data_IF_375547106297
#
_entry.id   IF_375547106297
#
_cell.length_a   1.000
_cell.length_b   1.000
_cell.length_c   1.000
_cell.angle_alpha   90.00
_cell.angle_beta   90.00
_cell.angle_gamma   90.00
#
_symmetry.space_group_name_H-M   'P 1'
#
loop_
_entity.id
_entity.type
_entity.pdbx_description
1 polymer ?
#
# COMPACT_ATOMS: atom_id res chain seq x y z
N UNK A 1 9.52 -7.21 13.55
CA UNK A 1 10.50 -7.82 12.44
C UNK A 1 11.89 -7.18 12.63
N UNK A 2 12.67 -6.37 12.41
CA UNK A 2 14.11 -5.83 12.32
C UNK A 2 14.22 -5.92 14.18
N UNK A 3 13.42 -5.86 15.15
CA UNK A 3 13.75 -6.11 16.39
C UNK A 3 14.08 -8.04 16.60
N UNK A 4 13.17 -8.24 16.04
CA UNK A 4 12.76 -9.96 16.29
C UNK A 4 13.98 -10.54 15.45
N UNK A 5 14.55 -10.02 14.03
CA UNK A 5 15.81 -10.22 13.23
C UNK A 5 17.24 -10.30 14.47
N UNK A 6 17.41 -9.10 14.81
CA UNK A 6 18.68 -8.93 15.09
C UNK A 6 18.34 -10.15 16.45
N UNK A 7 17.35 -9.83 17.14
CA UNK A 7 17.09 -10.59 18.34
C UNK A 7 17.93 -12.05 17.95
N UNK A 8 17.37 -12.60 17.23
CA UNK A 8 17.90 -14.09 16.18
C UNK A 8 18.91 -13.94 15.95
N UNK A 9 19.88 -13.22 15.80
CA UNK A 9 21.56 -12.98 15.13
C UNK A 9 21.34 -12.53 13.81
N UNK A 10 20.50 -12.28 13.33
CA UNK A 10 20.62 -12.00 11.67
C UNK A 10 21.58 -10.23 12.12
N UNK A 11 22.67 -10.19 10.95
CA UNK A 11 23.00 -8.96 10.80
C UNK A 11 22.00 -8.33 9.58
N UNK A 12 21.39 -6.93 10.08
CA UNK A 12 20.90 -6.14 9.39
C UNK A 12 21.30 -4.99 8.46
N UNK A 13 20.67 -5.01 7.59
CA UNK A 13 21.12 -3.57 6.78
C UNK A 13 20.08 -2.83 6.07
N UNK A 14 19.99 -1.59 6.15
CA UNK A 14 18.99 -0.43 5.35
C UNK A 14 19.54 0.04 3.51
N UNK A 15 18.59 0.09 3.01
CA UNK A 15 19.16 1.14 2.02
C UNK A 15 17.84 1.74 1.20
N UNK A 16 17.53 2.74 0.99
CA UNK A 16 16.35 3.45 0.24
C UNK A 16 15.79 1.92 -1.26
N UNK A 17 14.97 2.77 -1.97
CA UNK A 17 14.83 2.04 -3.31
C UNK A 17 15.15 2.76 -4.13
N UNK A 18 16.06 4.04 -4.05
CA UNK A 18 16.73 5.37 -4.82
C UNK A 18 18.28 5.13 -4.61
N UNK A 19 18.76 3.97 -3.91
CA UNK A 19 19.92 3.58 -3.79
C UNK A 19 20.23 2.13 -4.71
N UNK A 20 19.03 1.41 -5.13
CA UNK A 20 19.58 0.84 -6.16
C UNK A 20 20.39 1.28 -7.38
N UNK A 21 21.04 0.04 -8.02
CA UNK A 21 21.54 0.52 -9.07
C UNK A 21 21.78 -0.92 -9.79
N UNK A 22 21.60 -1.09 -11.32
CA UNK A 22 21.58 -2.23 -12.14
C UNK A 22 22.84 -1.70 -13.52
N UNK A 23 23.94 -2.76 -13.85
CA UNK A 23 25.26 -3.25 -14.18
C UNK A 23 25.25 -4.03 -14.92
N UNK A 24 24.73 -4.11 -16.24
CA UNK A 24 25.41 -5.55 -16.73
C UNK A 24 24.53 -6.51 -16.12
N UNK A 25 23.09 -6.62 -15.71
CA UNK A 25 22.73 -7.87 -14.86
C UNK A 25 22.69 -7.85 -13.18
N UNK A 26 23.99 -7.06 -13.06
CA UNK A 26 23.91 -7.06 -11.44
C UNK A 26 23.34 -6.26 -10.38
N UNK A 27 22.97 -6.45 -9.98
CA UNK A 27 22.04 -5.30 -8.83
C UNK A 27 22.66 -5.13 -7.70
N UNK A 28 23.27 -4.14 -7.42
CA UNK A 28 23.76 -3.65 -6.52
C UNK A 28 23.00 -2.27 -5.55
N UNK A 29 22.93 -2.14 -4.33
CA UNK A 29 22.78 -0.91 -3.67
C UNK A 29 23.89 -0.27 -2.83
N UNK A 30 23.26 0.71 -2.29
CA UNK A 30 24.52 1.13 -1.33
C UNK A 30 24.01 0.86 0.36
N UNK A 31 23.90 0.31 0.75
CA UNK A 31 23.22 -0.15 2.37
C UNK A 31 24.07 -0.12 3.37
N UNK A 32 23.51 0.26 4.29
CA UNK A 32 24.16 0.60 5.61
C UNK A 32 24.13 -0.19 6.79
N UNK A 33 25.13 -0.44 7.70
CA UNK A 33 24.74 -1.48 8.92
C UNK A 33 23.58 -1.03 9.15
N UNK A 34 23.01 -1.99 9.78
CA UNK A 34 21.51 -1.40 11.12
C UNK A 34 21.03 -1.87 12.20
N UNK A 35 21.39 -1.20 13.15
CA UNK A 35 20.90 -1.69 15.07
C UNK A 35 19.98 -0.82 14.84
N UNK A 36 18.91 -1.90 15.45
CA UNK A 36 17.39 -1.51 15.99
C UNK A 36 17.08 -1.78 17.26
N UNK A 37 16.63 -0.62 18.16
CA UNK A 37 16.19 -0.43 19.63
C UNK A 37 14.78 -0.05 19.62
N UNK A 38 14.25 -0.97 20.60
CA UNK A 38 12.55 -0.52 20.87
C UNK A 38 12.79 0.46 21.88
N UNK A 39 13.23 1.78 21.14
CA UNK A 39 12.86 3.08 22.07
C UNK A 39 12.91 4.25 21.17
N UNK A 40 11.49 4.72 21.89
CA UNK A 40 11.13 6.32 21.04
C UNK A 40 12.03 7.10 21.01
N UNK A 41 11.84 7.75 19.44
CA UNK A 41 12.58 8.69 19.57
C UNK A 41 14.65 8.28 18.65
N UNK A 42 14.38 7.02 19.18
CA UNK A 42 15.92 6.44 19.24
C UNK A 42 16.05 5.11 18.75
N UNK A 43 15.11 4.94 17.98
CA UNK A 43 14.71 3.23 17.70
C UNK A 43 16.06 2.38 16.40
N UNK A 44 16.61 3.21 16.02
CA UNK A 44 17.87 2.92 14.98
C UNK A 44 18.98 3.86 15.06
N UNK A 45 20.12 3.28 14.57
CA UNK A 45 21.39 3.35 14.59
C UNK A 45 21.73 3.04 12.86
N UNK A 46 22.36 3.77 11.79
CA UNK A 46 22.94 3.53 10.60
C UNK A 46 24.87 4.20 11.06
N UNK A 47 25.00 2.86 10.52
CA UNK A 47 26.41 2.70 9.94
C UNK A 47 27.24 3.42 8.57
N UNK A 48 27.87 3.68 8.15
CA UNK A 48 28.49 4.13 7.07
C UNK A 48 27.77 3.40 5.79
N UNK A 49 28.02 4.14 4.97
CA UNK A 49 27.11 2.57 3.27
C UNK A 49 27.91 2.68 2.61
N UNK A 50 27.91 1.39 2.33
CA UNK A 50 28.91 0.26 1.20
C UNK A 50 28.17 -0.30 -0.18
N UNK A 51 28.84 0.17 -1.28
CA UNK A 51 28.11 -0.33 -2.62
C UNK A 51 28.44 -2.16 -1.96
N UNK A 52 27.13 -2.77 -2.12
CA UNK A 52 26.99 -4.16 -2.18
C UNK A 52 26.48 -4.92 -3.45
N UNK A 53 26.72 -6.05 -4.03
CA UNK A 53 26.21 -6.88 -4.80
C UNK A 53 24.94 -7.17 -4.11
N UNK A 54 23.74 -7.43 -4.45
CA UNK A 54 22.85 -8.07 -3.49
C UNK A 54 22.54 -9.14 -3.52
N UNK A 55 23.54 -10.05 -4.55
CA UNK A 55 23.24 -11.60 -4.61
C UNK A 55 24.45 -12.20 -3.32
N UNK A 56 24.97 -11.26 -2.76
CA UNK A 56 25.90 -11.37 -1.07
C UNK A 56 25.04 -11.35 -0.19
N UNK A 57 23.57 -11.19 0.33
CA UNK A 57 22.62 -10.92 0.80
C UNK A 57 21.61 -12.14 0.43
N UNK A 58 21.53 -12.71 1.84
CA UNK A 58 20.51 -14.20 1.77
C UNK A 58 19.39 -14.03 1.97
N UNK A 59 18.51 -12.56 2.33
CA UNK A 59 17.24 -12.24 2.62
C UNK A 59 17.12 -10.67 2.63
N UNK A 60 16.19 -9.63 1.33
CA UNK A 60 15.89 -8.90 0.99
C UNK A 60 13.86 -8.70 1.53
N UNK A 61 14.10 -7.97 2.54
CA UNK A 61 13.15 -7.34 2.81
C UNK A 61 12.28 -6.31 2.10
N UNK A 62 10.86 -6.71 1.11
CA UNK A 62 10.90 -5.87 0.02
C UNK A 62 9.60 -4.44 1.10
N UNK A 63 10.01 -3.68 2.06
CA UNK A 63 9.47 -2.57 3.11
C UNK A 63 9.32 -1.42 2.52
N UNK A 64 9.18 -1.32 0.63
CA UNK A 64 9.22 -0.09 0.30
C UNK A 64 7.48 0.46 0.69
N UNK A 65 7.91 1.86 1.21
CA UNK A 65 6.74 2.36 1.02
C UNK A 65 5.82 2.88 -0.07
N UNK A 66 4.77 3.09 -0.45
CA UNK A 66 3.69 3.91 -1.59
C UNK A 66 4.09 5.54 -1.49
N UNK A 67 3.65 5.69 -2.62
CA UNK A 67 2.90 5.44 -3.55
C UNK A 67 3.21 4.08 -4.26
N UNK A 68 2.25 3.27 -5.38
CA UNK A 68 2.74 2.25 -6.10
C UNK A 68 2.67 2.97 -7.71
N UNK A 69 3.77 3.22 -8.01
CA UNK A 69 4.23 4.22 -9.34
C UNK A 69 5.80 3.72 -10.01
N UNK A 70 5.62 3.97 -11.30
CA UNK A 70 6.80 3.85 -12.10
C UNK A 70 8.45 3.70 -11.13
N UNK A 71 8.58 4.18 -10.21
CA UNK A 71 9.75 4.05 -9.18
C UNK A 71 9.49 2.55 -8.71
N UNK A 72 8.53 2.81 -7.93
CA UNK A 72 7.94 1.02 -7.33
C UNK A 72 8.28 -0.02 -8.08
N UNK A 73 7.90 -0.22 -9.02
CA UNK A 73 7.81 -1.04 -10.82
C UNK A 73 9.26 -1.20 -10.90
N UNK A 74 10.19 -0.29 -10.93
CA UNK A 74 11.32 -0.61 -11.25
C UNK A 74 12.20 -0.82 -10.42
N UNK A 75 11.84 -0.59 -9.22
CA UNK A 75 12.50 -1.58 -7.93
C UNK A 75 12.61 -2.68 -7.81
N UNK A 76 10.64 -2.88 -8.41
CA UNK A 76 10.36 -4.81 -8.35
C UNK A 76 11.23 -5.32 -9.25
N UNK A 77 11.25 -4.82 -10.58
CA UNK A 77 12.19 -5.48 -11.95
C UNK A 77 13.95 -5.58 -11.58
N UNK A 78 14.33 -4.67 -10.60
CA UNK A 78 15.40 -4.66 -10.38
C UNK A 78 15.50 -5.94 -9.49
N UNK A 79 14.94 -6.02 -8.62
CA UNK A 79 14.83 -6.86 -7.28
C UNK A 79 14.35 -8.06 -7.37
N UNK A 80 13.71 -8.53 -9.12
CA UNK A 80 13.72 -9.76 -9.53
C UNK A 80 14.73 -10.27 -10.13
N UNK A 81 15.94 -9.57 -10.12
CA UNK A 81 17.04 -10.13 -10.98
C UNK A 81 17.88 -11.06 -9.95
N UNK A 82 17.76 -10.67 -8.50
CA UNK A 82 18.80 -11.38 -7.27
C UNK A 82 17.94 -12.55 -7.11
N UNK A 83 16.30 -12.56 -7.24
CA UNK A 83 15.19 -13.51 -6.59
C UNK A 83 15.19 -14.52 -7.30
N UNK A 84 15.43 -15.86 -7.41
CA UNK A 84 15.79 -16.41 -6.07
C UNK A 84 16.60 -16.77 -5.09
N UNK A 85 17.91 -16.37 -6.26
CA UNK A 85 19.59 -16.67 -5.60
C UNK A 85 19.40 -16.00 -4.08
N UNK A 86 18.89 -14.76 -4.17
CA UNK A 86 18.82 -13.93 -2.77
C UNK A 86 17.12 -14.01 -2.70
N UNK A 87 16.94 -14.15 -1.55
CA UNK A 87 15.40 -14.14 -0.84
C UNK A 87 14.81 -13.03 -0.65
N UNK A 88 14.38 -12.64 -1.94
CA UNK A 88 12.93 -11.75 -2.02
C UNK A 88 11.66 -11.42 -1.43
N UNK A 89 11.36 -10.68 -0.13
CA UNK A 89 10.09 -11.15 0.25
C UNK A 89 9.54 -9.37 0.55
N UNK A 90 8.41 -9.48 -0.60
CA UNK A 90 7.30 -10.49 -1.16
C UNK A 90 8.37 -10.46 -2.23
N UNK A 91 8.00 -11.97 -3.40
CA UNK A 91 8.41 -12.38 -4.54
C UNK A 91 8.08 -10.94 -5.51
N UNK A 92 8.79 -10.23 -5.91
CA UNK A 92 9.00 -8.93 -6.89
C UNK A 92 7.76 -8.68 -8.09
N UNK A 93 7.75 -10.01 -8.54
CA UNK A 93 7.10 -10.12 -9.33
C UNK A 93 5.33 -9.96 -9.38
N UNK A 94 5.57 -10.92 -8.07
CA UNK A 94 4.19 -11.28 -7.42
C UNK A 94 3.03 -10.08 -6.81
N UNK A 95 4.26 -8.78 -6.19
CA UNK A 95 4.19 -7.54 -5.78
C UNK A 95 3.78 -6.92 -7.04
N UNK A 96 4.13 -7.21 -7.94
CA UNK A 96 3.63 -5.81 -9.10
C UNK A 96 2.48 -6.45 -9.94
N UNK A 97 1.91 -7.48 -9.77
CA UNK A 97 0.94 -8.31 -10.33
C UNK A 97 -0.33 -8.25 -9.28
N UNK A 98 -0.13 -8.17 -8.13
CA UNK A 98 -1.21 -7.56 -7.06
C UNK A 98 -1.29 -6.08 -6.71
N UNK A 99 -1.43 -5.30 -7.57
CA UNK A 99 -2.03 -3.76 -7.07
C UNK A 99 -2.93 -3.37 -5.78
N UNK A 100 -2.67 -2.95 -4.89
CA UNK A 100 -3.55 -3.03 -3.66
C UNK A 100 -5.30 -2.94 -3.78
N UNK A 101 -5.57 -2.12 -4.85
CA UNK A 101 -6.84 -1.75 -5.27
C UNK A 101 -7.07 -2.70 -6.22
N UNK A 102 -6.65 -2.88 -7.41
CA UNK A 102 -6.88 -3.65 -8.48
C UNK A 102 -7.30 -4.94 -7.75
N UNK A 103 -6.27 -5.60 -8.00
CA UNK A 103 -6.44 -7.24 -7.45
C UNK A 103 -7.38 -7.85 -6.69
N UNK A 104 -7.68 -7.10 -5.55
CA UNK A 104 -8.81 -7.45 -5.24
C UNK A 104 -10.57 -7.75 -5.78
N UNK A 105 -10.45 -6.79 -7.36
CA UNK A 105 -11.65 -7.23 -8.24
C UNK A 105 -11.56 -8.42 -8.59
N UNK A 106 -10.55 -9.38 -8.81
CA UNK A 106 -10.44 -11.10 -8.95
C UNK A 106 -11.51 -12.17 -8.09
N UNK A 107 -11.96 -10.82 -6.79
CA UNK A 107 -12.60 -11.63 -6.12
C UNK A 107 -14.15 -11.11 -5.89
N UNK A 108 -14.99 -11.49 -7.15
CA UNK A 108 -16.37 -10.84 -7.14
C UNK A 108 -17.25 -11.83 -5.77
N UNK A 109 -17.86 -11.05 -5.27
CA UNK A 109 -18.88 -10.81 -4.46
C UNK A 109 -17.99 -10.94 -2.23
N UNK A 110 -16.80 -10.90 -3.11
CA UNK A 110 -16.05 -10.70 -1.29
C UNK A 110 -15.74 -8.99 -1.66
N UNK A 111 -16.58 -7.91 -2.02
CA UNK A 111 -16.03 -6.27 -2.52
C UNK A 111 -17.35 -5.94 -2.73
N UNK A 112 -17.44 -4.82 -2.10
CA UNK A 112 -19.15 -4.01 -2.25
C UNK A 112 -18.68 -3.71 -3.85
N UNK A 113 -19.91 -3.37 -4.47
CA UNK A 113 -20.43 -2.94 -6.15
C UNK A 113 -18.66 -2.22 -6.24
N UNK A 114 -18.01 -2.19 -7.37
CA UNK A 114 -16.55 -1.61 -8.01
C UNK A 114 -16.45 -1.40 -9.12
N UNK A 115 -16.40 -0.50 -9.78
CA UNK A 115 -16.01 0.52 -11.05
C UNK A 115 -14.85 0.83 -10.88
N UNK A 116 -13.58 0.83 -12.06
CA UNK A 116 -12.42 1.16 -12.14
C UNK A 116 -12.40 1.73 -14.12
N UNK A 117 -12.90 3.33 -13.92
CA UNK A 117 -12.94 3.90 -15.25
C UNK A 117 -12.55 5.06 -15.40
N UNK A 118 -12.31 5.67 -16.40
CA UNK A 118 -11.71 7.41 -16.49
C UNK A 118 -12.85 7.40 -17.36
N UNK A 119 -13.99 6.97 -17.94
CA UNK A 119 -14.98 7.26 -18.80
C UNK A 119 -16.11 8.10 -17.72
N UNK A 120 -16.19 9.30 -17.93
CA UNK A 120 -17.05 10.04 -17.07
C UNK A 120 -18.63 9.92 -17.04
N UNK A 121 -19.11 9.07 -18.80
CA UNK A 121 -20.52 8.57 -18.60
C UNK A 121 -20.89 7.36 -18.01
N UNK A 122 -19.58 6.54 -17.60
CA UNK A 122 -19.72 5.27 -16.90
C UNK A 122 -20.07 5.62 -15.18
N UNK A 123 -19.05 6.73 -14.91
CA UNK A 123 -19.29 7.10 -13.59
C UNK A 123 -20.04 7.52 -13.25
N UNK A 124 -20.57 8.00 -13.94
CA UNK A 124 -22.53 9.11 -13.97
C UNK A 124 -23.15 8.09 -13.57
N UNK A 125 -23.61 7.20 -14.27
CA UNK A 125 -24.28 5.70 -14.48
C UNK A 125 -24.54 5.12 -12.99
N UNK A 126 -23.07 4.76 -12.96
CA UNK A 126 -22.46 4.20 -11.49
C UNK A 126 -23.34 5.00 -10.13
N UNK A 127 -23.30 6.22 -10.21
CA UNK A 127 -23.56 7.23 -9.43
C UNK A 127 -25.26 7.16 -9.07
N UNK A 128 -25.64 7.62 -10.66
CA UNK A 128 -27.29 6.83 -10.79
C UNK A 128 -27.97 5.99 -9.94
N UNK A 129 -27.09 4.52 -10.66
CA UNK A 129 -27.27 3.52 -9.87
C UNK A 129 -27.69 3.26 -8.38
N UNK A 130 -26.19 3.36 -7.58
CA UNK A 130 -25.97 3.00 -6.56
C UNK A 130 -25.93 4.48 -5.40
N UNK A 131 -26.80 5.79 -5.54
CA UNK A 131 -26.80 6.66 -4.89
C UNK A 131 -25.33 7.16 -4.45
N UNK A 132 -25.24 6.52 -3.20
CA UNK A 132 -23.95 6.43 -1.79
C UNK A 132 -22.84 6.04 -2.70
N UNK A 133 -21.93 7.23 -2.94
CA UNK A 133 -20.44 6.36 -3.77
C UNK A 133 -19.56 7.08 -3.07
N UNK A 134 -18.16 5.87 -3.18
CA UNK A 134 -16.75 6.46 -2.96
C UNK A 134 -16.12 6.83 -4.03
N UNK A 135 -15.67 7.32 -4.52
CA UNK A 135 -14.46 7.92 -4.98
C UNK A 135 -13.49 7.78 -4.55
N UNK A 136 -12.24 7.14 -5.09
CA UNK A 136 -10.66 7.31 -5.23
C UNK A 136 -9.91 6.78 -5.41
N UNK A 137 -8.35 7.24 -5.76
CA UNK A 137 -7.86 7.08 -6.96
C UNK A 137 -7.06 5.59 -6.57
N UNK A 138 -6.97 4.86 -7.95
CA UNK A 138 -6.22 3.13 -7.86
C UNK A 138 -5.35 3.66 -6.87
N UNK A 139 -4.12 4.18 -7.32
CA UNK A 139 -2.84 4.42 -6.31
C UNK A 139 -2.29 5.33 -5.49
N UNK A 140 -3.07 5.18 -4.53
CA UNK A 140 -3.28 6.37 -2.70
C UNK A 140 -3.18 5.36 -1.46
N UNK A 141 -2.76 5.66 -1.08
CA UNK A 141 -2.70 5.11 0.16
C UNK A 141 -2.75 6.35 1.46
N UNK A 142 -3.12 5.27 2.95
CA UNK A 142 -3.42 6.45 3.94
C UNK A 142 -4.66 7.39 3.77
N UNK A 143 -5.92 7.00 3.14
CA UNK A 143 -7.20 7.28 3.11
C UNK A 143 -6.57 9.03 2.24
N UNK A 144 -5.88 9.10 1.79
CA UNK A 144 -5.82 10.42 0.81
C UNK A 144 -6.54 10.00 -0.89
N UNK A 145 -7.44 11.55 -0.76
CA UNK A 145 -8.01 11.26 -2.53
C UNK A 145 -9.71 10.15 -2.05
N UNK A 146 -9.90 10.11 -0.82
CA UNK A 146 -10.91 9.06 -0.67
C UNK A 146 -12.02 10.38 -0.48
N UNK A 147 -12.86 10.37 -1.24
CA UNK A 147 -14.10 11.61 -1.21
C UNK A 147 -15.24 10.26 -0.99
N UNK A 148 -16.34 10.53 -0.16
CA UNK A 148 -18.03 10.12 -0.62
C UNK A 148 -18.86 11.45 -1.11
N UNK A 149 -19.54 10.90 -2.12
CA UNK A 149 -20.51 11.41 -2.57
C UNK A 149 -21.82 11.03 -3.09
N UNK A 150 -22.89 11.52 -2.35
CA UNK A 150 -24.25 11.75 -1.96
C UNK A 150 -24.66 11.67 -3.35
N UNK A 151 -25.90 11.43 -3.32
CA UNK A 151 -26.84 11.27 -4.92
C UNK A 151 -26.92 12.53 -5.37
N UNK A 152 -26.75 13.85 -4.72
CA UNK A 152 -26.97 15.39 -4.65
C UNK A 152 -26.04 16.09 -4.59
N UNK A 153 -24.89 15.29 -4.48
CA UNK A 153 -23.52 15.84 -4.68
C UNK A 153 -23.53 16.77 -5.59
N UNK A 154 -23.34 18.17 -5.45
CA UNK A 154 -22.42 19.44 -6.84
C UNK A 154 -21.62 19.07 -6.93
N UNK A 155 -20.83 18.91 -5.92
CA UNK A 155 -18.99 18.80 -6.68
C UNK A 155 -18.42 17.29 -7.08
N UNK A 156 -19.73 16.66 -7.44
CA UNK A 156 -19.36 15.02 -7.77
C UNK A 156 -18.41 15.49 -9.49
N UNK A 157 -18.72 16.38 -10.47
CA UNK A 157 -18.19 17.13 -11.57
C UNK A 157 -16.66 17.62 -11.45
N UNK A 158 -16.60 18.46 -10.36
CA UNK A 158 -15.57 19.04 -9.87
C UNK A 158 -14.68 17.95 -9.89
N UNK A 159 -14.94 16.99 -8.31
CA UNK A 159 -14.19 16.02 -8.15
C UNK A 159 -13.77 14.94 -9.25
N UNK A 160 -14.50 14.98 -10.36
CA UNK A 160 -13.75 14.02 -11.81
C UNK A 160 -12.92 14.75 -12.23
N UNK A 161 -13.08 15.69 -12.85
CA UNK A 161 -12.09 16.87 -13.16
C UNK A 161 -10.73 17.40 -12.69
N UNK A 162 -11.19 17.14 -11.19
CA UNK A 162 -9.60 17.30 -10.51
C UNK A 162 -8.94 15.66 -10.36
N UNK A 163 -9.79 14.62 -10.56
CA UNK A 163 -8.75 13.23 -11.13
C UNK A 163 -8.42 13.53 -12.22
N UNK A 164 -8.99 13.40 -13.26
CA UNK A 164 -8.76 13.68 -14.63
C UNK A 164 -7.34 14.52 -15.28
N UNK A 165 -7.27 15.48 -14.14
CA UNK A 165 -6.52 16.50 -14.36
C UNK A 165 -5.34 16.12 -13.84
N UNK A 166 -5.42 15.70 -12.29
CA UNK A 166 -3.83 15.18 -11.45
C UNK A 166 -3.32 14.09 -12.00
N UNK A 167 -4.21 12.85 -12.82
CA UNK A 167 -3.39 11.56 -12.73
C UNK A 167 -4.04 11.29 -13.80
N UNK A 168 -3.69 9.78 -14.58
CA UNK A 168 -3.48 9.70 -16.31
C UNK A 168 -4.32 8.30 -15.54
N UNK A 169 -4.30 7.70 -14.46
CA UNK A 169 -4.87 6.34 -13.78
C UNK A 169 -6.21 6.12 -14.39
N UNK A 170 -6.60 5.39 -14.02
CA UNK A 170 -8.55 5.44 -13.71
C UNK A 170 -9.04 5.54 -11.97
N UNK A 171 -10.34 6.21 -12.15
CA UNK A 171 -10.70 6.57 -10.94
C UNK A 171 -11.21 4.67 -10.56
N UNK A 172 -11.51 5.08 -9.18
CA UNK A 172 -12.20 3.40 -8.51
C UNK A 172 -13.91 4.37 -8.02
N UNK A 173 -14.61 3.93 -8.53
CA UNK A 173 -16.01 4.58 -7.41
C UNK A 173 -16.20 2.93 -7.12
N UNK A 174 -16.95 3.15 -5.65
CA UNK A 174 -17.47 2.21 -5.12
C UNK A 174 -18.96 2.42 -4.47
N UNK A 175 -19.62 1.22 -4.19
CA UNK A 175 -20.87 1.75 -3.73
C UNK A 175 -20.54 1.87 -1.73
N UNK A 176 -21.07 2.93 -1.37
CA UNK A 176 -21.04 3.42 0.10
C UNK A 176 -21.54 2.17 0.69
N UNK A 177 -20.44 1.77 1.77
CA UNK A 177 -20.88 0.78 2.73
C UNK A 177 -21.21 1.75 4.07
N UNK A 178 -22.17 2.07 4.94
CA UNK A 178 -22.65 2.59 6.21
C UNK A 178 -22.38 2.05 7.22
N UNK A 179 -21.86 0.30 7.08
CA UNK A 179 -21.47 0.09 8.33
C UNK A 179 -19.95 0.68 8.66
N UNK A 180 -18.93 0.93 7.79
CA UNK A 180 -17.87 1.57 7.88
C UNK A 180 -17.77 2.45 8.97
N UNK A 181 -19.06 3.07 9.50
CA UNK A 181 -19.01 4.08 10.91
C UNK A 181 -18.55 3.27 12.04
N UNK A 182 -18.99 2.06 11.96
CA UNK A 182 -18.60 0.97 12.97
C UNK A 182 -17.34 0.90 13.30
N UNK A 183 -16.53 0.96 11.95
CA UNK A 183 -15.11 0.39 11.99
C UNK A 183 -14.77 -0.16 10.53
N UNK A 184 -13.84 -0.63 10.60
CA UNK A 184 -12.91 -1.66 9.35
C UNK A 184 -11.86 -2.39 10.28
N UNK A 185 -11.95 -3.63 9.74
CA UNK A 185 -11.37 -4.62 10.41
C UNK A 185 -10.31 -4.98 9.46
N UNK A 186 -8.94 -4.91 10.15
CA UNK A 186 -7.47 -5.08 9.53
C UNK A 186 -7.36 -6.22 10.27
N UNK A 187 -7.45 -7.69 9.20
CA UNK A 187 -7.11 -8.73 9.79
C UNK A 187 -5.60 -8.77 9.12
N UNK A 188 -4.66 -9.32 10.16
CA UNK A 188 -3.11 -9.75 9.67
C UNK A 188 -3.02 -11.61 9.48
N UNK A 189 -2.81 -11.46 8.62
CA UNK A 189 -2.70 -13.40 8.40
C UNK A 189 -0.98 -13.61 8.06
N UNK A 190 -0.81 -14.76 8.83
CA UNK A 190 0.74 -15.61 8.63
C UNK A 190 0.53 -17.02 8.32
N UNK A 191 0.81 -17.49 7.24
CA UNK A 191 0.83 -18.99 6.40
C UNK A 191 -0.70 -19.17 6.23
N UNK A 192 -1.24 -18.04 6.09
CA UNK A 192 -3.17 -18.36 6.06
C UNK A 192 -4.12 -18.28 7.30
N UNK A 193 -3.22 -18.37 8.06
CA UNK A 193 -4.12 -18.15 9.48
C UNK A 193 -4.02 -16.61 10.10
N UNK A 194 -5.24 -16.24 10.76
CA UNK A 194 -5.59 -14.98 11.05
C UNK A 194 -4.54 -14.98 12.57
N UNK A 195 -3.62 -14.38 12.93
CA UNK A 195 -2.38 -14.21 13.85
C UNK A 195 -3.40 -12.75 14.80
N UNK A 196 -4.04 -11.67 14.19
CA UNK A 196 -4.63 -10.32 14.89
C UNK A 196 -5.36 -10.13 14.08
N UNK A 197 -6.38 -9.16 14.60
CA UNK A 197 -6.69 -8.22 14.19
C UNK A 197 -7.00 -6.81 14.83
N UNK A 198 -7.72 -5.87 14.06
CA UNK A 198 -7.47 -4.25 14.41
C UNK A 198 -8.50 -4.00 14.25
N UNK A 199 -9.89 -3.15 14.87
CA UNK A 199 -11.15 -2.05 14.44
C UNK A 199 -10.43 -1.29 14.05
N UNK A 200 -10.87 -0.06 13.30
CA UNK A 200 -10.33 1.20 13.17
C UNK A 200 -11.14 1.75 12.84
N UNK A 201 -11.87 2.89 13.71
CA UNK A 201 -12.96 3.78 13.58
C UNK A 201 -13.11 4.78 13.08
N UNK A 202 -13.51 4.98 12.33
CA UNK A 202 -13.46 6.61 12.01
C UNK A 202 -13.91 8.10 12.58
N UNK A 203 -13.10 8.50 12.77
CA UNK A 203 -13.40 9.92 13.35
C UNK A 203 -14.56 10.64 12.94
N UNK A 204 -15.28 11.26 13.91
CA UNK A 204 -16.69 11.88 14.23
C UNK A 204 -16.98 12.81 12.52
N UNK A 205 -17.91 12.63 11.23
CA UNK A 205 -17.52 13.34 10.62
C UNK A 205 -16.73 13.03 9.23
N UNK A 206 -15.95 11.72 9.27
CA UNK A 206 -15.38 11.40 8.52
C UNK A 206 -15.37 10.22 8.37
N UNK A 207 -15.33 9.71 6.92
CA UNK A 207 -16.22 8.75 6.25
C UNK A 207 -14.92 7.35 6.33
N UNK A 208 -13.40 8.13 6.48
CA UNK A 208 -12.06 7.52 6.50
C UNK A 208 -11.56 6.66 7.92
N UNK A 209 -11.75 5.33 7.84
CA UNK A 209 -10.79 4.92 8.90
C UNK A 209 -9.62 4.88 9.22
N UNK A 210 -8.54 5.63 8.39
CA UNK A 210 -7.06 5.50 8.58
C UNK A 210 -6.44 5.91 9.63
N UNK A 211 -6.08 5.54 10.45
CA UNK A 211 -5.28 6.24 11.38
C UNK A 211 -4.69 7.57 11.72
N UNK A 212 -4.00 7.13 9.59
CA UNK A 212 -3.48 8.69 9.60
C UNK A 212 -4.00 10.11 9.37
N UNK A 213 -5.53 9.98 9.68
CA UNK A 213 -6.62 11.01 9.41
C UNK A 213 -7.81 10.83 10.36
N UNK A 214 -6.94 10.00 11.51
CA UNK A 214 -7.78 10.26 12.69
C UNK A 214 -8.27 9.40 12.74
N UNK A 215 -8.42 8.26 12.29
CA UNK A 215 -8.76 6.72 12.79
C UNK A 215 -8.78 6.51 13.95
N UNK A 216 -9.62 5.85 14.82
CA UNK A 216 -9.14 5.35 16.26
C UNK A 216 -8.89 3.85 16.37
N UNK A 217 -7.57 3.17 16.10
CA UNK A 217 -7.16 1.58 16.56
C UNK A 217 -7.91 1.17 17.71
N UNK A 218 -8.79 0.10 17.92
CA UNK A 218 -9.44 -0.88 18.72
C UNK A 218 -9.44 -2.44 18.81
N UNK A 219 -8.78 -2.83 19.27
CA UNK A 219 -8.81 -4.53 19.39
C UNK A 219 -10.20 -5.22 19.04
N UNK A 220 -9.90 -5.62 17.81
CA UNK A 220 -11.29 -6.35 16.99
C UNK A 220 -11.23 -7.74 18.07
N UNK A 221 -12.92 -7.43 18.42
CA UNK A 221 -13.83 -8.60 18.92
C UNK A 221 -13.57 -9.75 18.16
#
# INVERSE_FOLDING_TARGET
LALEAQARGHELFFYEPNRLAMRDGAVRAAIQPLKVADRLGAHYELGAPNLTDLNDLDVILMRQDPPFEMPYISATHMLERVHPETLVVNVPAAVRNAPEKIFPVCFAGLLPETLITRDVAVLKAFRAEFGDIILKPVFGNGGAGVFRIGPEDENFGALIDMFLQSDREPIIAQRYLPEVRAGDKRVILVEGEAVGALNRVPAAGDARANVHVGGTPEVAG
#
